data_IF_600491485884
#
_entry.id   IF_600491485884
#
_cell.length_a   1.000
_cell.length_b   1.000
_cell.length_c   1.000
_cell.angle_alpha   90.00
_cell.angle_beta   90.00
_cell.angle_gamma   90.00
#
_symmetry.space_group_name_H-M   'P 1'
#
loop_
_entity.id
_entity.type
_entity.pdbx_description
1 polymer ?
#
# COMPACT_ATOMS: atom_id res chain seq x y z
N UNK A 1 -8.48 7.18 -35.94
CA UNK A 1 -7.78 7.61 -35.17
C UNK A 1 -9.50 6.58 -34.54
N UNK A 2 -8.52 5.65 -33.64
CA UNK A 2 -9.33 4.82 -32.42
C UNK A 2 -9.32 5.75 -31.13
N UNK A 3 -10.79 6.36 -31.10
CA UNK A 3 -11.16 6.97 -29.45
C UNK A 3 -11.47 5.74 -28.56
N UNK A 4 -10.75 4.81 -27.72
CA UNK A 4 -10.38 3.87 -27.01
C UNK A 4 -11.27 4.75 -25.49
N UNK A 5 -12.24 4.15 -25.87
CA UNK A 5 -13.28 4.83 -24.31
C UNK A 5 -12.98 4.38 -22.89
N UNK A 6 -12.52 5.31 -22.71
CA UNK A 6 -11.49 5.43 -21.05
C UNK A 6 -12.75 4.84 -19.86
N UNK A 7 -12.66 3.60 -19.48
CA UNK A 7 -13.53 2.85 -18.10
C UNK A 7 -13.67 3.66 -17.28
N UNK A 8 -14.31 4.79 -16.78
CA UNK A 8 -14.38 6.02 -15.93
C UNK A 8 -14.81 4.90 -14.81
N UNK A 9 -14.08 3.82 -13.94
CA UNK A 9 -15.12 3.26 -13.09
C UNK A 9 -14.78 4.27 -11.80
N UNK A 10 -15.56 5.77 -12.05
CA UNK A 10 -16.16 6.23 -10.55
C UNK A 10 -16.92 5.98 -9.43
N UNK A 11 -17.49 4.83 -9.43
CA UNK A 11 -18.12 3.91 -8.52
C UNK A 11 -17.49 3.38 -7.71
N UNK A 12 -17.84 3.98 -5.93
CA UNK A 12 -17.16 3.55 -4.67
C UNK A 12 -17.36 2.18 -4.73
N UNK A 13 -16.45 1.48 -4.36
CA UNK A 13 -16.60 0.04 -4.24
C UNK A 13 -16.27 -0.09 -2.27
N UNK A 14 -17.52 -0.63 -2.34
CA UNK A 14 -16.98 -1.26 -0.48
C UNK A 14 -16.01 -2.36 -0.08
N UNK A 15 -15.08 -2.27 0.50
CA UNK A 15 -14.40 -3.32 0.59
C UNK A 15 -14.39 -4.04 2.17
N UNK A 16 -15.12 -5.05 2.58
CA UNK A 16 -14.78 -5.89 3.44
C UNK A 16 -13.79 -6.58 3.42
N UNK A 17 -12.59 -6.13 4.48
CA UNK A 17 -10.71 -7.15 4.08
C UNK A 17 -11.53 -7.78 5.54
N UNK A 18 -10.89 -9.00 5.03
CA UNK A 18 -10.71 -10.39 6.07
C UNK A 18 -9.04 -10.02 6.53
N UNK A 19 -8.30 -9.96 5.96
CA UNK A 19 -7.42 -9.52 5.79
C UNK A 19 -6.67 -9.44 4.17
N UNK A 20 -5.67 -8.38 3.86
CA UNK A 20 -5.25 -8.56 2.35
C UNK A 20 -4.02 -8.01 1.85
N UNK A 21 -2.85 -8.73 1.11
CA UNK A 21 -2.01 -9.16 0.19
C UNK A 21 -1.04 -8.35 0.50
N UNK A 22 0.00 -9.11 0.36
CA UNK A 22 1.60 -8.88 -0.23
C UNK A 22 1.81 -7.25 -0.77
N UNK A 23 2.89 -6.94 -0.42
CA UNK A 23 2.97 -5.71 -1.31
C UNK A 23 3.25 -5.71 -2.89
N UNK A 24 2.60 -4.55 -3.22
CA UNK A 24 2.05 -4.73 -4.53
C UNK A 24 1.65 -3.41 -5.34
N UNK A 25 1.42 -3.60 -6.44
CA UNK A 25 1.60 -2.22 -7.38
C UNK A 25 -0.01 -1.68 -7.78
N UNK A 26 -0.96 -1.33 -7.73
CA UNK A 26 -2.37 -1.41 -8.20
C UNK A 26 -1.75 -1.43 -9.96
N UNK A 27 -3.00 -2.28 -10.42
CA UNK A 27 -2.44 -3.00 -11.78
C UNK A 27 -3.34 -1.61 -12.70
N UNK A 28 -2.22 -1.35 -13.57
CA UNK A 28 -2.33 -0.41 -14.67
C UNK A 28 -1.63 0.65 -14.41
N UNK A 29 -0.93 0.74 -13.16
CA UNK A 29 -0.40 2.33 -12.34
C UNK A 29 -1.38 3.05 -12.32
N UNK A 30 -2.23 2.67 -11.25
CA UNK A 30 -3.46 3.44 -11.14
C UNK A 30 -3.25 4.32 -9.91
N UNK A 31 -4.01 5.62 -9.48
CA UNK A 31 -4.30 6.11 -7.83
C UNK A 31 -5.03 5.57 -7.13
N UNK A 32 -5.47 5.86 -5.85
CA UNK A 32 -6.31 5.42 -5.65
C UNK A 32 -6.45 6.03 -4.57
N UNK A 33 -8.45 6.17 -4.00
CA UNK A 33 -8.38 7.05 -2.68
C UNK A 33 -8.94 5.92 -1.50
N UNK A 34 -8.86 5.84 -0.59
CA UNK A 34 -9.26 4.55 0.55
C UNK A 34 -9.30 5.31 1.62
N UNK A 35 -10.95 5.58 2.10
CA UNK A 35 -11.46 6.01 2.97
C UNK A 35 -11.82 5.19 4.00
N UNK A 36 -11.21 4.56 5.39
CA UNK A 36 -11.82 3.61 6.31
C UNK A 36 -12.92 4.45 6.58
N UNK A 37 -13.85 3.41 7.00
CA UNK A 37 -15.25 3.50 7.87
C UNK A 37 -15.13 3.27 9.26
N UNK A 38 -14.50 1.78 9.30
CA UNK A 38 -13.94 1.66 10.47
C UNK A 38 -12.96 0.44 10.73
N UNK A 39 -12.76 0.64 11.84
CA UNK A 39 -11.16 0.06 12.11
C UNK A 39 -10.02 0.50 12.08
N UNK A 40 -8.70 0.23 11.94
CA UNK A 40 -7.26 0.50 11.79
C UNK A 40 -6.78 0.00 10.96
N UNK A 41 -6.41 0.84 9.93
CA UNK A 41 -5.14 0.51 8.94
C UNK A 41 -3.72 0.61 9.15
N UNK A 42 -2.66 -0.43 9.10
CA UNK A 42 -1.24 0.17 8.93
C UNK A 42 -1.03 0.23 7.52
N UNK A 43 -0.29 1.40 6.98
CA UNK A 43 0.18 1.57 5.51
C UNK A 43 1.76 1.67 5.58
N UNK A 44 2.05 0.80 4.28
CA UNK A 44 3.46 1.40 4.11
C UNK A 44 3.15 1.58 2.59
N UNK A 45 3.95 2.53 2.38
CA UNK A 45 4.17 2.66 0.49
C UNK A 45 5.43 3.53 0.04
N UNK A 46 6.02 3.22 -0.69
CA UNK A 46 6.73 3.20 -1.38
C UNK A 46 7.11 4.34 -2.64
N UNK A 47 7.87 4.63 -3.35
CA UNK A 47 7.79 5.81 -4.83
C UNK A 47 8.29 4.54 -5.32
N UNK A 48 8.47 5.28 -6.76
CA UNK A 48 8.86 4.23 -7.67
C UNK A 48 10.15 3.93 -8.08
N UNK A 49 10.79 5.35 -7.32
CA UNK A 49 12.53 5.21 -7.41
C UNK A 49 13.21 4.34 -6.34
N UNK A 50 11.83 3.61 -5.64
CA UNK A 50 12.76 2.47 -4.48
C UNK A 50 12.79 1.38 -5.03
N UNK A 51 14.00 0.78 -5.33
CA UNK A 51 14.35 -0.76 -5.82
C UNK A 51 13.52 -1.46 -5.80
N UNK A 52 12.67 -2.43 -6.10
CA UNK A 52 12.17 -3.00 -5.99
C UNK A 52 12.73 -4.65 -5.11
N UNK A 53 13.75 -5.20 -5.03
CA UNK A 53 14.52 -6.04 -4.30
C UNK A 53 14.58 -5.20 -3.05
N UNK A 54 14.10 -4.37 -2.68
CA UNK A 54 14.41 -3.88 -1.23
C UNK A 54 12.89 -3.94 -0.92
N UNK A 55 11.68 -3.02 -1.78
CA UNK A 55 10.76 -3.29 -0.96
C UNK A 55 9.60 -4.76 -0.94
N UNK A 56 10.48 -5.29 -1.85
CA UNK A 56 9.21 -6.46 -2.55
C UNK A 56 10.44 -7.63 -2.70
N UNK A 57 11.00 -8.13 -1.63
CA UNK A 57 11.90 -9.00 -1.35
C UNK A 57 11.13 -10.27 -1.85
N UNK A 58 12.02 -11.16 -2.33
CA UNK A 58 10.98 -12.76 -2.07
C UNK A 58 11.13 -13.39 -0.80
N UNK A 59 10.27 -13.83 -0.29
CA UNK A 59 10.50 -14.39 1.22
C UNK A 59 10.13 -15.59 1.43
N UNK A 60 9.91 -16.63 -0.23
CA UNK A 60 9.62 -17.54 -0.29
C UNK A 60 9.84 -18.61 0.72
N UNK A 61 9.01 -19.53 1.62
CA UNK A 61 7.99 -19.99 0.96
C UNK A 61 6.61 -18.69 2.30
N UNK A 62 7.08 -17.79 2.27
CA UNK A 62 6.10 -16.59 3.09
C UNK A 62 5.45 -15.72 2.51
N UNK A 63 5.39 -15.68 1.56
CA UNK A 63 5.55 -14.05 0.45
C UNK A 63 4.53 -13.75 0.44
N UNK A 64 3.34 -14.60 0.43
CA UNK A 64 1.82 -14.07 0.25
C UNK A 64 0.74 -13.21 1.40
N UNK A 65 1.21 -13.01 2.61
CA UNK A 65 0.86 -12.28 3.41
C UNK A 65 1.23 -10.71 3.74
N UNK A 66 1.01 -9.79 4.05
CA UNK A 66 0.93 -8.69 4.64
C UNK A 66 1.75 -8.64 6.03
N UNK A 67 1.23 -9.56 6.77
CA UNK A 67 2.22 -9.74 7.91
C UNK A 67 3.54 -10.26 7.96
N UNK A 68 3.76 -11.19 6.92
CA UNK A 68 4.98 -11.62 6.95
C UNK A 68 5.59 -10.85 6.48
N UNK A 69 5.36 -10.07 5.52
CA UNK A 69 6.37 -8.53 5.02
C UNK A 69 6.78 -7.49 6.44
N UNK A 70 5.43 -7.34 6.88
CA UNK A 70 5.62 -6.26 8.50
C UNK A 70 6.34 -6.51 9.35
N UNK A 71 6.79 -8.29 9.59
CA UNK A 71 7.63 -8.73 10.59
C UNK A 71 9.17 -8.55 9.52
N UNK A 72 9.47 -9.14 8.77
CA UNK A 72 10.45 -9.43 7.56
C UNK A 72 11.52 -8.62 7.61
N UNK A 73 10.47 -7.81 6.97
CA UNK A 73 10.98 -6.48 5.44
C UNK A 73 10.99 -5.11 6.43
N UNK A 74 9.95 -4.84 7.10
CA UNK A 74 9.45 -3.56 7.55
C UNK A 74 11.12 -3.09 8.30
N UNK A 75 11.00 -4.27 9.55
CA UNK A 75 12.08 -3.85 10.13
C UNK A 75 13.58 -3.29 9.47
N UNK A 76 13.80 -3.92 8.89
CA UNK A 76 15.11 -3.11 7.91
C UNK A 76 15.22 -1.76 7.46
N UNK A 77 13.63 -1.29 6.95
CA UNK A 77 13.45 0.04 6.81
C UNK A 77 13.43 0.82 8.22
N UNK A 78 13.46 0.24 9.23
CA UNK A 78 13.39 1.06 10.48
C UNK A 78 15.63 1.42 10.63
N UNK A 79 16.16 0.43 10.26
CA UNK A 79 17.57 0.49 10.54
C UNK A 79 18.33 1.84 9.87
N UNK A 80 19.30 2.23 10.14
CA UNK A 80 20.03 3.65 10.10
C UNK A 80 20.92 3.00 8.64
N UNK A 81 20.71 3.67 7.77
CA UNK A 81 21.82 3.33 6.57
C UNK A 81 22.99 3.07 7.24
N UNK A 82 23.82 2.51 6.58
CA UNK A 82 25.34 2.70 6.63
C UNK A 82 26.02 3.89 5.75
N UNK A 83 25.44 4.64 5.20
CA UNK A 83 26.21 5.62 4.33
C UNK A 83 25.41 6.73 4.52
N UNK A 84 25.00 7.04 5.51
CA UNK A 84 23.83 8.46 5.66
C UNK A 84 23.47 8.00 7.14
N UNK A 85 22.88 9.50 7.65
CA UNK A 85 22.72 9.99 9.33
C UNK A 85 20.97 9.38 8.90
N UNK A 86 20.34 8.95 8.27
CA UNK A 86 19.32 8.55 7.85
C UNK A 86 18.72 7.37 7.89
N UNK A 87 16.95 6.62 8.65
CA UNK A 87 16.82 5.23 8.19
C UNK A 87 17.11 4.83 6.96
N UNK A 88 17.00 3.52 6.44
CA UNK A 88 16.76 2.94 5.22
C UNK A 88 15.22 3.46 4.18
N UNK A 89 13.93 3.66 5.84
CA UNK A 89 13.04 4.01 4.86
C UNK A 89 12.85 5.87 4.54
N UNK A 90 13.92 6.69 5.04
CA UNK A 90 13.99 8.15 4.48
C UNK A 90 14.87 7.64 3.31
N UNK A 91 15.35 6.89 3.26
CA UNK A 91 16.88 7.64 1.82
C UNK A 91 16.04 6.79 1.44
N UNK A 92 14.81 5.60 1.32
CA UNK A 92 14.02 5.30 0.24
C UNK A 92 12.40 6.01 -0.06
N UNK A 93 12.00 6.99 0.47
CA UNK A 93 11.38 7.56 0.65
C UNK A 93 10.13 6.59 1.25
N UNK A 94 10.04 6.03 2.13
CA UNK A 94 9.17 5.14 2.45
C UNK A 94 8.39 5.98 3.26
N UNK A 95 6.69 6.03 3.37
CA UNK A 95 5.84 6.81 3.89
C UNK A 95 5.10 5.58 4.38
N UNK A 96 5.07 5.61 6.08
CA UNK A 96 4.22 4.74 6.69
C UNK A 96 3.27 5.80 7.48
N UNK A 97 1.77 5.26 7.70
CA UNK A 97 0.34 5.35 8.52
C UNK A 97 0.04 4.49 9.16
N UNK A 98 -0.67 5.05 10.09
CA UNK A 98 -1.80 4.23 11.04
C UNK A 98 -2.72 5.33 10.52
N UNK A 99 -3.59 4.47 9.50
CA UNK A 99 -5.30 5.18 9.74
C UNK A 99 -6.34 4.85 10.28
N UNK A 100 -7.06 5.76 10.95
CA UNK A 100 -7.98 5.59 11.88
C UNK A 100 -9.21 5.53 11.07
N UNK A 101 -10.74 5.34 11.78
CA UNK A 101 -12.27 5.64 11.10
C UNK A 101 -12.24 7.22 10.88
N UNK A 102 -13.09 7.29 9.59
CA UNK A 102 -12.94 8.52 9.04
C UNK A 102 -11.87 8.96 8.04
N UNK A 103 -10.32 8.77 8.23
CA UNK A 103 -9.76 9.07 7.30
C UNK A 103 -9.78 8.61 5.95
N UNK A 104 -8.63 9.37 5.05
CA UNK A 104 -8.65 9.02 3.96
C UNK A 104 -7.15 9.03 3.42
N UNK A 105 -6.83 8.04 2.73
CA UNK A 105 -5.46 7.44 1.98
C UNK A 105 -5.76 7.80 0.97
N UNK A 106 -4.48 8.58 0.27
CA UNK A 106 -4.04 8.54 -1.25
C UNK A 106 -3.07 7.95 -1.66
N UNK A 107 -3.25 6.85 -2.75
CA UNK A 107 -1.86 5.90 -3.32
C UNK A 107 -1.82 6.33 -4.49
N UNK A 108 -0.59 6.75 -4.84
CA UNK A 108 -0.30 7.59 -6.35
C UNK A 108 0.15 6.76 -6.93
N UNK A 109 0.15 6.71 -8.38
CA UNK A 109 0.13 5.59 -9.45
C UNK A 109 1.28 5.04 -9.25
N UNK A 110 1.43 3.75 -9.86
CA UNK A 110 2.56 2.98 -9.78
C UNK A 110 3.67 2.82 -8.12
N UNK A 111 2.94 3.79 -7.27
CA UNK A 111 3.60 3.16 -5.63
C UNK A 111 3.15 2.02 -5.15
N UNK A 112 4.36 1.11 -4.84
CA UNK A 112 4.39 -0.07 -4.26
C UNK A 112 3.62 0.28 -2.44
N UNK A 113 2.79 -0.77 -2.27
CA UNK A 113 2.30 -0.60 -0.97
C UNK A 113 1.68 -2.26 -0.42
N UNK A 114 1.76 -1.69 0.77
CA UNK A 114 1.31 -3.13 1.86
C UNK A 114 0.36 -2.18 3.16
N UNK A 115 -0.82 -3.27 2.96
CA UNK A 115 -1.60 -2.76 3.94
C UNK A 115 -1.97 -3.88 4.91
N UNK A 116 -1.98 -3.52 6.20
CA UNK A 116 -2.30 -4.30 7.27
C UNK A 116 -3.28 -4.03 7.98
N UNK A 117 -4.83 -4.82 8.47
CA UNK A 117 -5.58 -4.49 9.25
C UNK A 117 -4.64 -4.68 11.04
N UNK A 118 -5.25 -3.70 11.43
CA UNK A 118 -4.85 -3.66 12.72
C UNK A 118 -6.00 -4.21 13.89
N UNK A 119 -6.47 -5.08 14.56
CA UNK A 119 -7.76 -5.67 15.61
C UNK A 119 -8.07 -7.06 15.20
N UNK A 120 -8.92 -7.52 15.83
CA UNK A 120 -8.39 -9.39 15.74
C UNK A 120 -10.12 -9.77 14.62
N UNK A 121 -10.02 -9.70 13.43
CA UNK A 121 -11.68 -10.21 13.07
C UNK A 121 -12.47 -9.64 11.80
N UNK A 122 -13.12 -9.33 11.52
CA UNK A 122 -13.72 -8.83 10.15
C UNK A 122 -13.80 -7.46 10.82
N UNK A 123 -12.61 -6.60 10.74
CA UNK A 123 -12.57 -5.60 11.97
C UNK A 123 -12.75 -4.33 11.13
N UNK A 124 -12.27 -4.18 9.77
CA UNK A 124 -11.96 -3.17 9.13
C UNK A 124 -12.90 -2.84 7.87
N UNK A 125 -13.83 -2.11 7.46
CA UNK A 125 -14.56 -1.70 6.39
C UNK A 125 -13.83 -0.48 5.62
N UNK A 126 -13.83 -0.07 4.66
CA UNK A 126 -13.22 0.46 3.52
C UNK A 126 -13.92 1.03 2.19
N UNK A 127 -14.42 1.86 1.96
CA UNK A 127 -14.57 2.70 0.90
C UNK A 127 -13.74 3.06 -0.20
N UNK A 128 -13.35 2.14 -1.17
CA UNK A 128 -12.08 2.53 -2.09
C UNK A 128 -12.65 3.20 -3.30
N UNK A 129 -12.23 4.30 -4.24
CA UNK A 129 -12.16 4.65 -5.08
C UNK A 129 -10.82 4.40 -6.07
N UNK A 130 -11.14 3.70 -7.13
CA UNK A 130 -9.98 4.14 -7.99
C UNK A 130 -9.94 5.04 -8.99
N UNK A 131 -9.34 5.26 -8.99
CA UNK A 131 -8.94 6.60 -10.56
C UNK A 131 -8.42 6.27 -11.42
N UNK A 132 -8.79 6.09 -12.31
CA UNK A 132 -8.06 5.48 -13.96
C UNK A 132 -7.65 6.71 -14.59
N UNK A 133 -6.48 7.35 -14.33
CA UNK A 133 -6.46 8.38 -14.98
C UNK A 133 -4.71 7.95 -14.73
N UNK A 134 -3.57 7.59 -16.17
CA UNK A 134 -2.81 7.45 -16.37
C UNK A 134 -1.87 8.84 -16.02
N UNK A 135 -1.18 8.86 -14.72
CA UNK A 135 -0.28 10.06 -15.03
C UNK A 135 0.35 10.75 -16.00
#
# INVERSE_FOLDING_TARGET
>A
MHYSSLKHTSTPRLFFSLQFFSIHIDPLGTSAWNTLLVGHKRWCMFPPSCPRFLSDPSLKPLDHEAVTWFEHVFPRFLQRDPTSECTLGEKYGMVQCLQGPGETMFVPGGWAHVVMNLGGGVDSVAARVKRITRA
#
